data_IF_150620961168
#
_entry.id   IF_150620961168
#
_cell.length_a   1.000
_cell.length_b   1.000
_cell.length_c   1.000
_cell.angle_alpha   90.00
_cell.angle_beta   90.00
_cell.angle_gamma   90.00
#
_symmetry.space_group_name_H-M   'P 1'
#
loop_
_entity.id
_entity.type
_entity.pdbx_description
1 polymer ?
#
# COMPACT_ATOMS: atom_id res chain seq x y z
N UNK A 1 -21.66 28.09 13.49
CA UNK A 1 -23.03 27.57 13.74
C UNK A 1 -22.74 26.00 13.95
N UNK A 2 -23.29 25.64 15.44
CA UNK A 2 -23.20 23.87 15.63
C UNK A 2 -24.52 23.24 15.16
N UNK A 3 -25.18 22.36 14.54
CA UNK A 3 -26.64 21.81 14.25
C UNK A 3 -26.64 20.43 15.11
N UNK A 4 -27.77 20.13 15.47
CA UNK A 4 -28.26 19.18 15.75
C UNK A 4 -29.26 18.51 15.00
N UNK A 5 -29.02 17.67 14.36
CA UNK A 5 -29.97 17.00 13.44
C UNK A 5 -30.76 15.71 14.40
N UNK A 6 -32.19 16.05 13.31
CA UNK A 6 -33.05 15.37 14.11
C UNK A 6 -34.43 14.79 13.27
N UNK A 7 -35.14 13.53 13.07
CA UNK A 7 -35.93 13.34 12.24
C UNK A 7 -37.05 13.56 12.51
N UNK A 8 -38.11 14.25 12.57
CA UNK A 8 -39.59 14.63 12.32
C UNK A 8 -40.31 14.51 11.29
N UNK A 9 -41.33 14.11 11.05
CA UNK A 9 -42.03 13.25 10.35
C UNK A 9 -41.74 12.93 8.75
N UNK A 10 -40.83 12.36 8.82
CA UNK A 10 -40.08 11.92 7.72
C UNK A 10 -39.09 12.80 6.82
N UNK A 11 -38.88 13.90 7.70
CA UNK A 11 -37.60 14.54 7.04
C UNK A 11 -36.85 14.90 7.95
N UNK A 12 -35.76 15.35 7.50
CA UNK A 12 -34.12 15.40 8.00
C UNK A 12 -34.00 16.78 8.07
N UNK A 13 -35.00 16.94 10.03
CA UNK A 13 -34.23 18.78 10.43
C UNK A 13 -33.15 19.11 10.91
N UNK A 14 -32.58 20.16 11.02
CA UNK A 14 -31.30 21.05 11.71
C UNK A 14 -31.66 22.30 12.41
N UNK A 15 -31.29 21.78 13.89
CA UNK A 15 -31.72 22.93 14.59
C UNK A 15 -30.40 23.25 14.93
N UNK A 16 -30.01 24.47 15.58
CA UNK A 16 -28.88 25.62 15.60
C UNK A 16 -28.88 25.43 17.07
N UNK A 17 -27.62 24.37 17.45
CA UNK A 17 -27.69 24.03 19.01
C UNK A 17 -26.65 25.07 19.80
N UNK A 18 -26.17 25.94 18.69
CA UNK A 18 -25.03 27.13 19.28
C UNK A 18 -24.33 27.75 18.47
N UNK A 19 -23.76 29.38 18.63
CA UNK A 19 -23.26 29.98 17.86
C UNK A 19 -21.80 30.23 18.17
N UNK A 20 -20.42 30.23 17.23
CA UNK A 20 -19.35 30.93 17.76
C UNK A 20 -18.95 32.12 16.94
N UNK A 21 -18.70 33.24 17.27
CA UNK A 21 -18.36 34.04 16.78
C UNK A 21 -17.17 34.40 16.87
N UNK A 22 -15.71 34.72 15.67
CA UNK A 22 -14.52 34.87 15.36
C UNK A 22 -13.91 35.05 14.64
N UNK A 23 -13.04 35.85 14.14
CA UNK A 23 -11.74 36.61 13.37
C UNK A 23 -11.76 35.09 12.69
N UNK A 24 -11.88 34.85 11.26
CA UNK A 24 -11.71 34.07 10.66
C UNK A 24 -9.63 33.87 10.39
N UNK A 25 -9.47 33.57 11.23
CA UNK A 25 -7.64 34.34 11.63
C UNK A 25 -7.05 33.07 12.39
N UNK A 26 -6.26 32.61 11.85
CA UNK A 26 -5.13 31.86 12.72
C UNK A 26 -3.78 31.68 12.47
N UNK A 27 -3.10 31.86 13.27
CA UNK A 27 -1.30 31.75 12.95
C UNK A 27 -1.24 30.61 12.87
N UNK A 28 -0.49 30.41 11.26
CA UNK A 28 -0.03 29.46 10.43
C UNK A 28 1.61 29.12 10.36
N UNK A 29 2.31 29.98 10.91
CA UNK A 29 3.65 29.18 10.79
C UNK A 29 3.80 27.94 11.42
N UNK A 30 3.41 27.63 12.76
CA UNK A 30 3.15 26.04 13.08
C UNK A 30 1.55 25.79 13.28
N UNK A 31 1.96 24.92 12.15
CA UNK A 31 0.16 23.92 12.48
C UNK A 31 0.75 22.11 12.67
N UNK A 32 -0.76 21.66 13.45
CA UNK A 32 -0.28 20.15 13.53
C UNK A 32 -0.46 19.26 12.27
N UNK A 33 0.16 18.43 12.25
CA UNK A 33 0.46 17.29 11.37
C UNK A 33 -0.62 17.57 10.45
N UNK A 34 -2.49 17.13 11.44
CA UNK A 34 -3.41 16.85 10.78
C UNK A 34 -3.90 17.68 10.34
N UNK A 35 -4.08 19.39 10.49
CA UNK A 35 -4.12 20.68 9.94
C UNK A 35 -3.41 20.50 8.74
N UNK A 36 -2.34 20.15 8.67
CA UNK A 36 -1.12 19.80 7.87
C UNK A 36 -1.62 18.88 6.14
N UNK A 37 -2.49 18.22 6.86
CA UNK A 37 -3.11 17.05 5.81
C UNK A 37 -3.59 17.41 4.34
N UNK A 38 -2.90 16.94 3.04
CA UNK A 38 -3.47 17.69 2.48
C UNK A 38 -2.92 18.94 1.55
N UNK A 39 -2.00 19.43 2.47
CA UNK A 39 -1.12 20.82 2.20
C UNK A 39 0.60 20.28 1.41
N UNK A 40 0.83 21.04 0.64
CA UNK A 40 2.03 21.15 0.15
C UNK A 40 2.64 22.21 0.33
N UNK A 41 4.15 22.10 1.18
CA UNK A 41 5.62 22.92 1.54
C UNK A 41 6.53 22.51 1.11
N UNK A 42 7.42 23.52 0.40
CA UNK A 42 8.63 23.14 0.06
C UNK A 42 9.90 23.13 1.45
N UNK A 43 9.57 23.59 2.64
CA UNK A 43 10.31 23.23 3.83
C UNK A 43 9.19 23.37 5.01
N UNK A 44 9.75 22.04 5.67
CA UNK A 44 9.07 22.24 6.94
C UNK A 44 10.34 21.53 8.16
N UNK A 45 9.94 21.91 9.16
CA UNK A 45 10.61 21.27 10.71
C UNK A 45 9.63 20.91 11.40
N UNK A 46 9.72 19.14 11.22
CA UNK A 46 8.98 18.45 11.57
C UNK A 46 9.46 17.89 13.03
N UNK A 47 8.46 18.43 14.25
CA UNK A 47 8.07 17.98 15.85
C UNK A 47 7.60 16.92 15.89
N UNK A 48 7.83 15.97 16.28
CA UNK A 48 7.53 14.45 16.68
C UNK A 48 7.33 14.10 17.84
N UNK A 49 7.75 15.51 19.01
CA UNK A 49 7.38 15.59 20.63
C UNK A 49 7.76 14.13 21.42
N UNK A 50 7.18 14.27 21.94
CA UNK A 50 6.67 12.26 22.82
C UNK A 50 6.69 11.49 21.83
N UNK A 51 6.08 11.41 20.60
CA UNK A 51 6.00 10.55 19.86
C UNK A 51 4.70 10.42 18.81
N UNK A 52 4.20 9.97 18.12
CA UNK A 52 3.16 9.80 16.89
C UNK A 52 2.18 9.24 18.01
N UNK A 53 0.80 9.13 17.82
CA UNK A 53 -0.42 8.87 17.80
C UNK A 53 -1.72 8.14 17.58
N UNK A 54 -1.18 8.68 15.98
CA UNK A 54 -2.11 7.70 14.73
C UNK A 54 -1.39 7.10 14.11
N UNK A 55 -2.08 6.20 13.38
CA UNK A 55 -1.49 5.38 11.87
C UNK A 55 -1.62 6.23 11.21
N UNK A 56 -0.12 6.13 10.38
CA UNK A 56 -0.05 7.17 9.38
C UNK A 56 0.24 8.29 9.40
N UNK A 57 0.15 8.73 10.79
CA UNK A 57 0.83 10.40 11.01
C UNK A 57 2.36 10.75 10.12
N UNK A 58 2.73 9.85 10.56
CA UNK A 58 4.62 10.13 10.29
C UNK A 58 4.64 10.37 8.99
N UNK A 59 3.74 9.45 8.04
CA UNK A 59 3.86 9.35 6.81
C UNK A 59 3.04 10.96 6.02
N UNK A 60 2.04 11.41 6.73
CA UNK A 60 1.27 12.33 6.31
C UNK A 60 2.31 13.46 6.71
N UNK A 61 3.09 13.61 7.73
CA UNK A 61 4.11 14.68 8.00
C UNK A 61 4.89 14.97 6.91
N UNK A 62 5.60 13.46 6.75
CA UNK A 62 6.80 13.92 6.00
C UNK A 62 6.42 13.79 4.52
N UNK A 63 5.49 13.47 3.82
CA UNK A 63 4.58 13.13 2.53
C UNK A 63 4.16 14.77 2.06
N UNK A 64 4.51 16.24 3.27
CA UNK A 64 3.89 17.20 3.41
C UNK A 64 4.49 17.74 2.18
N UNK A 65 5.91 17.58 2.30
CA UNK A 65 7.13 17.75 1.78
C UNK A 65 7.46 17.58 0.73
N UNK A 66 8.20 18.66 -0.40
CA UNK A 66 8.33 17.79 -2.00
C UNK A 66 9.31 17.95 -2.23
N UNK A 67 10.52 17.37 -1.42
CA UNK A 67 11.91 17.35 -1.69
C UNK A 67 12.55 16.76 -0.31
N UNK A 68 13.42 15.68 0.10
CA UNK A 68 13.69 15.57 1.15
C UNK A 68 14.89 16.79 2.36
N UNK A 69 15.32 17.25 1.14
CA UNK A 69 15.85 18.69 1.25
C UNK A 69 15.41 19.42 1.86
N UNK A 70 14.31 19.45 1.76
CA UNK A 70 13.16 20.53 2.44
C UNK A 70 13.19 19.63 3.75
N UNK A 71 12.92 18.89 4.33
CA UNK A 71 12.82 18.37 5.64
C UNK A 71 13.81 18.60 6.21
N UNK A 72 13.46 18.71 8.06
CA UNK A 72 14.54 18.83 9.20
C UNK A 72 13.32 18.13 10.20
N UNK A 73 14.30 17.15 10.51
CA UNK A 73 13.52 16.62 12.15
C UNK A 73 14.30 17.10 13.00
N UNK A 74 13.59 17.73 14.01
CA UNK A 74 14.22 17.90 15.02
C UNK A 74 14.37 17.19 16.07
N UNK A 75 13.85 15.98 15.77
CA UNK A 75 14.35 14.46 16.35
C UNK A 75 14.07 13.16 15.36
N UNK A 76 15.41 12.52 15.93
CA UNK A 76 15.61 11.08 14.84
C UNK A 76 14.38 10.87 14.60
N UNK A 77 13.79 10.01 13.07
CA UNK A 77 12.54 8.89 13.41
C UNK A 77 13.18 7.63 13.47
N UNK A 78 12.18 6.74 14.28
CA UNK A 78 12.72 5.48 15.21
C UNK A 78 11.09 4.86 14.23
N UNK A 79 11.55 3.36 13.98
CA UNK A 79 10.78 2.45 13.36
C UNK A 79 9.75 2.65 14.30
N UNK A 80 9.50 2.51 15.69
CA UNK A 80 8.40 2.75 16.49
C UNK A 80 7.40 4.10 15.85
N UNK A 81 7.85 4.69 15.04
CA UNK A 81 6.85 5.61 14.94
C UNK A 81 6.36 6.00 13.44
N UNK A 82 6.68 4.39 12.92
CA UNK A 82 6.02 4.15 11.50
C UNK A 82 5.45 2.82 12.18
N UNK A 83 3.90 2.96 11.72
CA UNK A 83 2.83 1.88 11.93
C UNK A 83 1.69 2.86 11.08
N UNK A 84 0.97 1.64 10.50
CA UNK A 84 -0.24 1.84 9.69
C UNK A 84 -1.40 0.70 10.55
N UNK A 85 -2.33 1.24 9.91
CA UNK A 85 -3.62 0.26 10.75
C UNK A 85 -3.68 -1.13 9.49
N UNK A 86 -3.59 -2.62 10.68
CA UNK A 86 -3.76 -4.09 9.82
C UNK A 86 -4.90 -3.97 8.98
N UNK A 87 -6.39 -3.09 8.85
CA UNK A 87 -7.45 -3.34 8.29
C UNK A 87 -7.24 -2.72 6.85
N UNK A 88 -6.52 -1.39 6.68
CA UNK A 88 -5.87 -0.41 5.72
C UNK A 88 -5.32 -1.51 5.05
N UNK A 89 -4.08 -2.02 5.31
CA UNK A 89 -3.04 -3.12 4.58
C UNK A 89 -3.98 -4.22 4.10
N UNK A 90 -4.95 -4.72 5.02
CA UNK A 90 -5.72 -5.75 4.38
C UNK A 90 -6.59 -5.43 3.07
N UNK A 91 -6.84 -4.06 3.32
CA UNK A 91 -7.72 -3.83 2.42
C UNK A 91 -6.82 -3.58 0.90
N UNK A 92 -5.66 -2.65 0.83
CA UNK A 92 -5.10 -2.49 -0.41
C UNK A 92 -4.34 -3.58 -1.03
N UNK A 93 -4.23 -5.30 -0.11
CA UNK A 93 -3.79 -6.40 -0.62
C UNK A 93 -4.97 -6.76 -1.13
N UNK A 94 -6.26 -6.66 -1.10
CA UNK A 94 -6.99 -7.40 -1.49
C UNK A 94 -7.68 -6.79 -2.50
N UNK A 95 -7.39 -5.44 -2.55
CA UNK A 95 -7.73 -4.22 -4.10
C UNK A 95 -6.38 -4.18 -4.50
N UNK A 96 -4.96 -4.93 -4.39
CA UNK A 96 -4.35 -5.49 -5.50
C UNK A 96 -4.40 -6.62 -5.80
N UNK A 97 -5.06 -7.60 -5.50
CA UNK A 97 -4.90 -8.94 -6.22
C UNK A 97 -6.14 -8.57 -6.92
N UNK A 98 -7.08 -7.83 -6.68
CA UNK A 98 -8.62 -7.77 -7.59
C UNK A 98 -7.93 -7.05 -9.00
N UNK A 99 -7.05 -6.11 -8.91
CA UNK A 99 -6.48 -4.91 -9.84
C UNK A 99 -5.27 -6.03 -10.69
N UNK A 100 -4.29 -7.08 -10.08
CA UNK A 100 -3.90 -8.02 -10.77
C UNK A 100 -4.65 -9.26 -11.75
N UNK A 101 -5.66 -9.59 -10.77
CA UNK A 101 -7.03 -10.82 -11.75
C UNK A 101 -7.03 -9.85 -13.29
N UNK A 102 -7.64 -8.33 -13.06
CA UNK A 102 -8.26 -7.61 -14.15
C UNK A 102 -7.51 -7.35 -15.30
N UNK A 103 -5.64 -6.76 -14.90
CA UNK A 103 -4.81 -6.37 -15.68
C UNK A 103 -3.95 -7.82 -16.31
N UNK A 104 -4.12 -9.11 -15.58
CA UNK A 104 -3.83 -10.33 -16.27
C UNK A 104 -4.55 -11.68 -15.88
N UNK A 105 -5.08 -12.13 -16.06
CA UNK A 105 -6.08 -13.52 -15.25
C UNK A 105 -5.36 -14.56 -15.34
N UNK A 106 -5.32 -15.28 -14.44
CA UNK A 106 -4.18 -16.35 -14.36
C UNK A 106 -4.17 -17.19 -15.51
N UNK A 107 -5.33 -17.56 -16.20
CA UNK A 107 -5.25 -18.13 -17.45
C UNK A 107 -4.26 -17.59 -18.31
N UNK A 108 -4.19 -15.95 -18.85
CA UNK A 108 -3.14 -15.26 -19.34
C UNK A 108 -1.75 -15.58 -18.82
N UNK A 109 -1.27 -15.68 -17.28
CA UNK A 109 0.04 -15.76 -16.96
C UNK A 109 0.22 -17.18 -17.25
N UNK A 110 -0.56 -18.21 -16.92
CA UNK A 110 -0.56 -19.72 -17.35
C UNK A 110 0.24 -19.63 -18.80
N UNK A 111 -0.33 -19.22 -19.76
CA UNK A 111 0.08 -19.17 -21.04
C UNK A 111 1.68 -18.57 -21.04
N UNK A 112 1.87 -17.48 -20.68
CA UNK A 112 2.81 -16.91 -20.13
C UNK A 112 4.41 -17.61 -19.86
N UNK A 113 3.78 -18.28 -19.05
CA UNK A 113 4.65 -19.14 -18.39
C UNK A 113 4.83 -20.62 -19.08
N UNK A 114 3.64 -21.16 -20.36
CA UNK A 114 4.03 -22.53 -20.68
C UNK A 114 4.73 -21.55 -21.79
N UNK A 115 4.51 -21.01 -22.48
CA UNK A 115 5.55 -20.12 -23.50
C UNK A 115 6.87 -20.03 -23.38
N UNK A 116 7.29 -19.84 -22.36
CA UNK A 116 8.75 -19.48 -21.64
C UNK A 116 8.78 -21.00 -21.23
N UNK A 117 8.47 -21.72 -20.56
CA UNK A 117 9.17 -23.27 -20.31
C UNK A 117 9.43 -23.89 -21.72
N UNK A 118 8.13 -23.65 -22.82
CA UNK A 118 8.91 -24.37 -23.77
C UNK A 118 9.99 -23.82 -25.13
N UNK A 119 10.21 -22.08 -24.75
CA UNK A 119 11.15 -21.60 -25.03
C UNK A 119 12.39 -21.30 -24.24
N UNK A 120 12.16 -22.27 -23.28
CA UNK A 120 13.49 -22.37 -21.72
C UNK A 120 14.02 -20.70 -21.54
N UNK A 121 12.56 -19.71 -21.55
CA UNK A 121 13.07 -18.42 -21.46
C UNK A 121 13.07 -18.09 -19.79
N UNK A 122 13.74 -16.90 -19.25
CA UNK A 122 13.16 -16.31 -18.10
C UNK A 122 12.46 -15.50 -17.78
N UNK A 123 11.87 -15.69 -16.78
CA UNK A 123 10.83 -14.48 -16.69
C UNK A 123 10.99 -13.32 -15.45
N UNK A 124 10.94 -12.32 -15.70
CA UNK A 124 10.49 -11.42 -14.43
C UNK A 124 9.41 -11.11 -13.88
N UNK A 125 9.14 -11.62 -12.66
CA UNK A 125 8.17 -11.81 -11.87
C UNK A 125 7.69 -10.31 -10.89
N UNK A 126 6.96 -9.47 -10.61
CA UNK A 126 6.89 -8.63 -9.22
C UNK A 126 5.92 -9.69 -8.68
N UNK A 127 6.50 -10.49 -7.53
CA UNK A 127 5.75 -10.84 -6.69
C UNK A 127 5.29 -10.45 -5.05
N UNK A 128 4.53 -10.92 -4.90
CA UNK A 128 3.44 -9.97 -3.47
C UNK A 128 3.78 -11.12 -2.63
N UNK A 129 4.78 -11.05 -1.24
CA UNK A 129 4.74 -11.84 0.04
C UNK A 129 3.61 -12.18 1.19
N UNK A 130 3.38 -12.94 1.61
CA UNK A 130 2.53 -12.56 2.76
C UNK A 130 2.78 -11.48 3.45
N UNK A 131 3.77 -10.67 3.58
CA UNK A 131 4.30 -9.59 4.68
C UNK A 131 3.93 -8.39 3.79
N UNK A 132 2.88 -8.37 2.59
CA UNK A 132 2.53 -7.77 1.98
C UNK A 132 3.77 -6.38 0.77
N UNK A 133 5.39 -7.01 1.10
CA UNK A 133 6.03 -6.88 0.36
C UNK A 133 6.46 -7.29 -0.63
N UNK A 134 6.43 -6.71 -2.16
CA UNK A 134 6.67 -6.08 -3.48
C UNK A 134 7.94 -7.03 -3.60
N UNK A 135 8.05 -7.84 -4.70
CA UNK A 135 10.02 -8.38 -4.69
C UNK A 135 9.34 -8.73 -6.36
N UNK A 136 10.83 -7.35 -7.06
CA UNK A 136 11.43 -8.35 -8.06
C UNK A 136 11.86 -9.55 -8.39
N UNK A 137 12.02 -10.57 -9.28
CA UNK A 137 12.71 -11.31 -9.10
C UNK A 137 12.54 -12.03 -10.75
N UNK A 138 14.07 -12.38 -11.31
CA UNK A 138 14.31 -12.98 -12.30
C UNK A 138 14.39 -14.89 -11.92
N UNK A 139 13.02 -15.38 -12.92
CA UNK A 139 12.91 -16.72 -12.20
C UNK A 139 13.07 -17.48 -13.70
N UNK A 140 13.81 -18.90 -13.71
CA UNK A 140 13.93 -19.82 -15.02
C UNK A 140 11.99 -20.65 -15.02
N UNK A 141 11.43 -20.49 -15.67
CA UNK A 141 10.30 -21.35 -15.11
C UNK A 141 10.37 -22.94 -15.57
N UNK A 142 9.89 -23.68 -14.85
CA UNK A 142 10.34 -25.20 -14.66
C UNK A 142 9.04 -26.05 -15.30
N UNK A 143 8.01 -26.23 -14.40
CA UNK A 143 6.91 -26.68 -14.35
C UNK A 143 5.36 -25.53 -13.90
N UNK A 144 4.51 -25.32 -14.60
CA UNK A 144 3.09 -24.76 -14.06
C UNK A 144 1.98 -25.50 -13.76
N UNK A 145 0.96 -25.57 -12.66
CA UNK A 145 0.42 -26.83 -12.61
C UNK A 145 -0.70 -26.30 -11.10
N UNK A 146 -1.54 -26.83 -11.13
CA UNK A 146 -2.14 -27.12 -9.71
C UNK A 146 -1.35 -28.09 -8.10
N UNK A 147 -0.78 -27.27 -7.07
CA UNK A 147 0.12 -27.53 -6.18
C UNK A 147 -0.84 -27.55 -5.29
N UNK A 148 -0.42 -28.42 -4.16
CA UNK A 148 -1.26 -28.71 -2.94
C UNK A 148 0.20 -28.04 -1.51
N UNK A 149 -0.72 -26.83 -0.38
CA UNK A 149 -0.09 -26.95 0.81
C UNK A 149 -0.92 -26.95 1.71
N UNK A 150 -0.67 -27.88 2.57
CA UNK A 150 -1.29 -28.01 3.57
C UNK A 150 -2.87 -28.48 3.72
N UNK A 151 -3.61 -29.22 2.29
CA UNK A 151 -4.64 -29.46 2.37
C UNK A 151 -5.57 -28.76 1.37
N UNK A 152 -4.85 -27.39 0.76
CA UNK A 152 -5.60 -26.94 0.18
C UNK A 152 -4.40 -26.72 -0.94
N UNK A 153 -5.41 -26.77 -2.50
CA UNK A 153 -4.86 -26.88 -4.05
C UNK A 153 -4.77 -24.98 -4.05
N UNK A 154 -3.71 -24.84 -4.92
CA UNK A 154 -3.55 -23.71 -5.66
C UNK A 154 -2.66 -23.65 -6.75
N UNK A 155 -2.81 -22.49 -7.78
CA UNK A 155 -2.11 -23.16 -9.38
C UNK A 155 -0.63 -22.37 -8.97
N UNK A 156 -0.10 -23.07 -9.08
CA UNK A 156 1.33 -22.86 -8.69
C UNK A 156 2.14 -22.44 -9.82
N UNK A 157 4.00 -21.84 -10.15
CA UNK A 157 4.81 -22.33 -10.83
C UNK A 157 6.02 -22.23 -9.98
N UNK A 158 6.74 -23.71 -10.23
CA UNK A 158 7.81 -24.11 -10.05
C UNK A 158 8.71 -23.15 -11.13
N UNK A 159 9.82 -22.49 -10.28
CA UNK A 159 10.89 -21.93 -11.08
C UNK A 159 12.40 -21.74 -9.90
N UNK A 160 13.43 -21.82 -10.73
CA UNK A 160 14.61 -21.81 -10.53
C UNK A 160 14.80 -20.05 -9.96
N UNK A 161 15.36 -19.87 -9.02
CA UNK A 161 15.37 -17.99 -8.69
C UNK A 161 16.71 -17.93 -9.14
N UNK A 162 17.48 -17.12 -9.79
CA UNK A 162 18.73 -16.60 -10.00
C UNK A 162 19.35 -16.12 -9.09
N UNK A 163 18.62 -14.99 -8.36
CA UNK A 163 19.59 -14.06 -6.95
C UNK A 163 19.51 -14.76 -5.96
N UNK A 164 18.39 -16.48 -6.04
CA UNK A 164 19.15 -17.00 -4.49
C UNK A 164 20.05 -18.55 -4.76
N UNK A 165 19.94 -18.72 -6.17
CA UNK A 165 20.53 -19.90 -6.37
C UNK A 165 19.59 -21.32 -6.37
N UNK A 166 18.38 -21.36 -5.90
CA UNK A 166 16.99 -22.12 -4.92
C UNK A 166 15.87 -22.29 -6.31
N UNK A 167 15.64 -23.40 -6.23
CA UNK A 167 14.26 -23.82 -6.83
C UNK A 167 13.04 -23.43 -5.58
N UNK A 168 12.45 -22.50 -6.07
CA UNK A 168 10.68 -22.38 -5.75
C UNK A 168 9.27 -22.20 -6.24
N UNK A 169 8.51 -22.42 -5.09
CA UNK A 169 6.84 -22.71 -5.37
C UNK A 169 6.78 -21.05 -5.74
N UNK A 170 6.68 -20.39 -6.72
CA UNK A 170 5.81 -18.78 -7.01
C UNK A 170 4.30 -19.76 -7.44
N UNK A 171 3.15 -19.39 -5.94
CA UNK A 171 1.93 -18.94 -6.69
C UNK A 171 1.28 -18.07 -7.51
N UNK A 172 0.62 -18.44 -8.72
CA UNK A 172 0.56 -17.71 -9.43
C UNK A 172 -0.55 -16.28 -9.65
N UNK A 173 -1.91 -16.56 -8.50
CA UNK A 173 -2.61 -15.11 -7.79
C UNK A 173 -1.82 -14.33 -6.79
N UNK A 174 -0.31 -14.42 -6.63
CA UNK A 174 0.01 -13.40 -5.84
C UNK A 174 1.58 -12.64 -7.00
N UNK A 175 1.28 -13.32 -8.13
CA UNK A 175 2.32 -12.74 -9.45
C UNK A 175 1.46 -11.55 -9.70
N UNK A 176 1.45 -10.70 -9.21
CA UNK A 176 1.20 -8.92 -9.72
C UNK A 176 1.54 -8.71 -11.38
N UNK A 177 2.39 -8.66 -11.31
CA UNK A 177 3.24 -8.68 -13.03
C UNK A 177 4.62 -9.64 -13.57
N UNK A 178 3.95 -10.38 -14.47
CA UNK A 178 5.27 -11.26 -15.47
C UNK A 178 5.72 -10.49 -16.73
N UNK A 179 6.90 -10.70 -16.97
CA UNK A 179 7.22 -10.32 -18.34
C UNK A 179 8.64 -11.30 -18.91
N UNK A 180 8.46 -11.32 -19.81
CA UNK A 180 9.96 -12.34 -20.37
C UNK A 180 11.21 -11.68 -20.47
N UNK A 181 11.88 -11.95 -19.75
CA UNK A 181 13.54 -11.64 -20.33
C UNK A 181 14.46 -12.92 -21.20
N UNK A 182 14.43 -12.18 -22.43
CA UNK A 182 15.50 -12.61 -23.58
C UNK A 182 16.85 -12.72 -22.83
#
# INVERSE_FOLDING_TARGET
EIYRFFVEAGGLQSEVIGTFTQYPLMLAWAVTIHKGQGKTFDRVIIDIGKGIFAHGQMYVALSRCTTLGGIVLKRPALKKHIWTNYQVMNFLTKYQYKKADESCPVDGKTEIIKRAIQNKLSLEIVYLKPSDEKTTRIVRPEAVGEMEYRGKKYLGMQAFCLKRNEERVFRIDRILEIREVS
#
